data_IF_013765139563
#
_entry.id   IF_013765139563
#
_cell.length_a   1.000
_cell.length_b   1.000
_cell.length_c   1.000
_cell.angle_alpha   90.00
_cell.angle_beta   90.00
_cell.angle_gamma   90.00
#
_symmetry.space_group_name_H-M   'P 1'
#
loop_
_entity.id
_entity.type
_entity.pdbx_description
1 polymer ?
#
# COMPACT_ATOMS: atom_id res chain seq x y z
N UNK A 1 3.28 7.22 -20.91
CA UNK A 1 3.78 6.32 -19.75
C UNK A 1 3.27 6.68 -18.62
N UNK A 2 1.90 6.11 -18.12
CA UNK A 2 0.95 6.43 -17.05
C UNK A 2 1.90 5.47 -15.71
N UNK A 3 1.53 6.45 -14.46
CA UNK A 3 2.32 5.74 -12.85
C UNK A 3 0.66 5.70 -12.34
N UNK A 4 0.59 4.08 -11.88
CA UNK A 4 -0.92 3.79 -11.61
C UNK A 4 0.22 3.77 -10.07
N UNK A 5 -0.60 4.45 -9.46
CA UNK A 5 -0.44 4.57 -7.65
C UNK A 5 -1.48 3.65 -7.27
N UNK A 6 -1.23 2.52 -5.92
CA UNK A 6 -2.09 2.20 -4.98
C UNK A 6 -1.72 2.26 -3.84
N UNK A 7 -2.65 2.87 -2.92
CA UNK A 7 -2.27 3.78 -1.47
C UNK A 7 -2.84 2.45 -0.34
N UNK A 8 -2.45 1.73 -0.11
CA UNK A 8 -2.46 0.24 0.65
C UNK A 8 -3.05 1.38 2.48
N UNK A 9 -1.86 2.00 2.61
CA UNK A 9 -1.95 2.97 3.60
C UNK A 9 -1.66 4.17 4.05
N UNK A 10 -1.88 5.04 5.18
CA UNK A 10 -1.65 6.51 5.40
C UNK A 10 -2.50 7.26 4.11
N UNK A 11 -3.64 6.55 3.58
CA UNK A 11 -4.33 7.34 2.92
C UNK A 11 -5.35 7.99 3.71
N UNK A 12 -5.05 9.36 4.16
CA UNK A 12 -6.29 9.90 5.04
C UNK A 12 -5.78 9.72 6.29
N UNK A 13 -4.62 8.88 6.75
CA UNK A 13 -4.69 8.38 8.06
C UNK A 13 -3.28 8.55 8.42
N UNK A 14 -2.64 8.83 9.63
CA UNK A 14 -1.84 8.79 10.66
C UNK A 14 -1.26 7.11 10.66
N UNK A 15 0.05 7.17 9.93
CA UNK A 15 0.80 5.51 10.27
C UNK A 15 0.39 4.43 9.17
N UNK A 16 0.57 3.30 9.54
CA UNK A 16 0.71 2.44 8.45
C UNK A 16 0.84 3.25 7.07
N UNK A 17 2.20 3.76 6.73
CA UNK A 17 2.18 4.21 5.09
C UNK A 17 3.04 2.57 4.50
N UNK A 18 2.09 2.78 3.07
CA UNK A 18 2.19 1.43 2.21
C UNK A 18 1.73 1.95 0.89
N UNK A 19 2.76 2.14 -0.01
CA UNK A 19 1.85 2.91 -1.52
C UNK A 19 2.89 1.79 -2.51
N UNK A 20 2.20 1.16 -3.59
CA UNK A 20 2.86 0.74 -4.56
C UNK A 20 2.61 1.39 -5.89
N UNK A 21 3.66 1.55 -6.49
CA UNK A 21 3.59 2.43 -7.97
C UNK A 21 3.93 1.32 -9.25
N UNK A 22 3.31 1.48 -9.62
CA UNK A 22 3.68 0.62 -11.09
C UNK A 22 3.96 1.76 -12.11
N UNK A 23 5.19 1.50 -12.59
CA UNK A 23 6.19 2.21 -13.71
C UNK A 23 6.49 0.95 -14.60
N UNK A 24 6.21 1.41 -15.85
CA UNK A 24 6.69 0.65 -17.00
C UNK A 24 6.97 -1.06 -16.94
N UNK A 25 5.72 -0.91 -15.95
CA UNK A 25 5.31 -2.58 -15.77
C UNK A 25 5.74 -3.23 -14.47
N UNK A 26 7.09 -2.67 -13.89
CA UNK A 26 7.39 -2.76 -12.88
C UNK A 26 6.60 -2.14 -11.72
N UNK A 27 6.23 -3.20 -10.56
CA UNK A 27 6.04 -2.70 -9.58
C UNK A 27 6.79 -2.72 -7.91
N UNK A 28 6.83 -1.35 -7.50
CA UNK A 28 8.06 -0.95 -6.70
C UNK A 28 7.06 -0.63 -5.29
N UNK A 29 7.05 -1.02 -3.81
CA UNK A 29 6.21 -0.49 -2.82
C UNK A 29 7.17 0.11 -2.27
N UNK A 30 6.69 1.24 -1.57
CA UNK A 30 7.56 1.99 -0.92
C UNK A 30 6.30 2.17 0.44
N UNK A 31 7.22 1.64 1.34
CA UNK A 31 7.32 1.43 2.57
C UNK A 31 5.87 0.33 3.07
N UNK A 32 6.29 -0.31 4.28
CA UNK A 32 5.51 -1.33 4.97
C UNK A 32 5.27 -0.72 6.59
N UNK A 33 5.18 0.47 6.95
CA UNK A 33 4.57 0.98 8.39
C UNK A 33 3.68 0.72 9.37
N UNK A 34 3.36 0.82 10.52
CA UNK A 34 2.59 0.12 11.41
C UNK A 34 1.55 1.53 11.94
N UNK A 35 0.08 1.42 12.35
CA UNK A 35 -0.39 1.97 12.90
C UNK A 35 -0.45 2.31 14.24
N UNK A 36 0.55 3.02 14.97
CA UNK A 36 0.49 2.67 16.91
C UNK A 36 -0.69 2.42 17.61
N UNK A 37 -1.75 3.05 17.14
CA UNK A 37 -3.25 3.37 17.93
C UNK A 37 -4.07 2.09 17.47
N UNK A 38 -3.49 1.45 16.92
CA UNK A 38 -4.38 -0.56 16.61
C UNK A 38 -3.45 -1.19 17.18
N UNK A 39 -3.91 -1.91 17.82
CA UNK A 39 -3.20 -3.27 18.70
C UNK A 39 -3.62 -4.75 17.94
N UNK A 40 -4.46 -4.44 16.81
CA UNK A 40 -5.02 -5.47 15.89
C UNK A 40 -4.76 -5.36 14.31
N UNK A 41 -5.08 -6.52 13.19
CA UNK A 41 -4.71 -6.45 12.06
C UNK A 41 -4.74 -5.03 11.54
N UNK A 42 -5.64 -3.94 11.97
CA UNK A 42 -5.82 -3.03 11.75
C UNK A 42 -4.44 -2.20 11.26
N UNK A 43 -3.89 -2.53 12.77
CA UNK A 43 -2.38 -1.33 12.87
C UNK A 43 -1.50 -1.61 11.35
N UNK A 44 -1.97 -2.89 10.46
CA UNK A 44 -0.60 -3.24 9.21
C UNK A 44 -1.87 -2.43 7.57
N UNK A 45 -0.91 -2.18 6.66
CA UNK A 45 -1.27 -1.85 5.44
C UNK A 45 -2.23 -2.69 4.95
N UNK A 46 -3.26 -2.75 4.20
CA UNK A 46 -3.78 -3.42 3.18
C UNK A 46 -3.35 -4.44 2.03
N UNK A 47 -2.99 -5.08 2.81
CA UNK A 47 -1.62 -5.90 1.62
C UNK A 47 -2.91 -6.71 0.84
N UNK A 48 -4.59 -6.91 1.06
CA UNK A 48 -5.00 -7.89 0.55
C UNK A 48 -5.57 -7.03 -1.02
N UNK A 49 -5.02 -5.74 -1.05
CA UNK A 49 -5.64 -5.03 -2.31
C UNK A 49 -4.58 -5.50 -2.80
N UNK A 50 -3.07 -5.32 -2.51
CA UNK A 50 -1.60 -5.14 -3.43
C UNK A 50 -2.28 -6.77 -4.36
N UNK A 51 -2.46 -7.81 -3.84
CA UNK A 51 -2.82 -9.06 -4.92
C UNK A 51 -3.56 -8.89 -5.73
N UNK A 52 -4.35 -7.91 -5.82
CA UNK A 52 -5.21 -7.09 -7.51
C UNK A 52 -4.38 -6.74 -8.77
N UNK A 53 -3.34 -6.82 -8.11
CA UNK A 53 -2.22 -5.69 -9.21
C UNK A 53 -1.36 -7.31 -10.02
N UNK A 54 -1.49 -8.54 -9.94
CA UNK A 54 -1.61 -9.62 -10.60
C UNK A 54 -2.25 -10.00 -11.72
N UNK A 55 -3.43 -9.54 -11.96
CA UNK A 55 -4.49 -9.99 -12.69
C UNK A 55 -4.58 -9.54 -13.89
N UNK A 56 -3.83 -8.07 -14.51
CA UNK A 56 -4.01 -7.93 -15.54
C UNK A 56 -3.12 -8.43 -16.70
#
# INVERSE_FOLDING_TARGET
MAIECLVLGAGQEVGKSCVVATIGGKRVMFDCGMHMGYHDRRHYPDFARARRLGRA
#
